data_IF_723460232146
#
_entry.id   IF_723460232146
#
_cell.length_a   1.000
_cell.length_b   1.000
_cell.length_c   1.000
_cell.angle_alpha   90.00
_cell.angle_beta   90.00
_cell.angle_gamma   90.00
#
_symmetry.space_group_name_H-M   'P 1'
#
loop_
_entity.id
_entity.type
_entity.pdbx_description
1 polymer ?
#
# COMPACT_ATOMS: atom_id res chain seq x y z
N UNK A 1 -12.47 -14.34 7.94
CA UNK A 1 -12.48 -12.84 7.71
C UNK A 1 -11.43 -11.96 8.00
N UNK A 2 -10.66 -11.74 7.09
CA UNK A 2 -9.20 -11.40 7.44
C UNK A 2 -8.85 -10.09 7.55
N UNK A 3 -8.33 -9.83 8.87
CA UNK A 3 -8.27 -8.37 9.17
C UNK A 3 -7.17 -7.69 8.27
N UNK A 4 -7.84 -6.34 7.54
CA UNK A 4 -7.00 -6.13 6.78
C UNK A 4 -6.59 -4.70 7.51
N UNK A 5 -5.38 -5.20 7.28
CA UNK A 5 -3.65 -3.76 8.06
C UNK A 5 -3.40 -3.44 7.19
N UNK A 6 -3.50 -1.94 7.37
CA UNK A 6 -2.77 -1.02 6.69
C UNK A 6 -1.75 -1.13 6.64
N UNK A 7 -0.89 -1.51 7.80
CA UNK A 7 0.51 -1.22 8.18
C UNK A 7 1.46 -2.46 8.83
N UNK A 8 2.22 -3.25 8.57
CA UNK A 8 3.12 -4.63 9.55
C UNK A 8 4.27 -4.05 9.69
N UNK A 9 5.00 -4.54 11.01
CA UNK A 9 6.21 -4.61 11.43
C UNK A 9 7.26 -5.76 10.80
N UNK A 10 7.90 -6.05 10.02
CA UNK A 10 8.45 -7.33 9.55
C UNK A 10 9.99 -6.88 9.24
N UNK A 11 11.01 -7.45 9.90
CA UNK A 11 12.37 -7.59 9.93
C UNK A 11 12.97 -6.19 10.33
N UNK A 12 12.06 -5.38 10.62
CA UNK A 12 12.72 -3.78 11.41
C UNK A 12 12.26 -2.81 10.33
N UNK A 13 11.80 -3.32 9.26
CA UNK A 13 10.83 -2.41 8.49
C UNK A 13 9.45 -2.32 9.15
N UNK A 14 9.05 -0.68 8.46
CA UNK A 14 7.64 -0.56 8.13
C UNK A 14 7.23 -1.05 7.25
N UNK A 15 6.33 -1.77 6.23
CA UNK A 15 5.96 -2.20 5.38
C UNK A 15 4.22 -1.98 5.48
N UNK A 16 3.78 -1.11 4.38
CA UNK A 16 2.62 -0.21 4.04
C UNK A 16 2.00 -0.63 2.94
N UNK A 17 0.82 -1.44 3.07
CA UNK A 17 0.19 -2.04 1.83
C UNK A 17 -1.01 -0.33 0.90
N UNK A 18 -0.37 -0.09 -0.19
CA UNK A 18 -1.22 1.17 -1.04
C UNK A 18 -2.67 -0.03 -1.06
N UNK A 19 -3.41 1.31 -1.33
CA UNK A 19 -4.53 1.33 -2.24
C UNK A 19 -5.94 0.58 -1.04
N UNK A 20 -6.81 -0.58 -1.55
CA UNK A 20 -7.54 -0.52 -0.08
C UNK A 20 -7.28 -0.88 0.97
N UNK A 21 -6.42 -1.59 0.81
CA UNK A 21 -6.21 -1.44 2.70
C UNK A 21 -6.39 0.07 3.62
N UNK A 22 -6.08 0.71 2.75
CA UNK A 22 -5.52 2.34 3.55
C UNK A 22 -7.33 2.88 3.94
N UNK A 23 -8.60 2.11 3.60
CA UNK A 23 -9.67 2.43 4.04
C UNK A 23 -9.64 2.42 5.41
N UNK A 24 -10.26 2.90 6.52
CA UNK A 24 -10.56 2.23 7.68
C UNK A 24 -11.86 2.43 7.99
N UNK A 25 -12.42 1.39 8.08
CA UNK A 25 -13.78 0.68 8.41
C UNK A 25 -14.28 0.95 9.72
N UNK A 26 -15.19 1.60 10.27
CA UNK A 26 -15.41 1.23 11.35
C UNK A 26 -17.22 0.26 11.32
N UNK A 27 -17.49 -0.65 12.13
CA UNK A 27 -18.39 -1.78 12.38
C UNK A 27 -19.22 -1.27 13.64
N UNK A 28 -20.41 -0.96 12.92
CA UNK A 28 -21.43 -0.55 14.06
C UNK A 28 -22.74 -1.77 14.12
N UNK A 29 -23.03 -2.76 13.07
CA UNK A 29 -23.74 -4.19 13.32
C UNK A 29 -23.09 -5.17 12.29
N UNK A 30 -23.36 -6.26 12.35
CA UNK A 30 -23.03 -7.43 11.16
C UNK A 30 -23.08 -7.07 9.95
N UNK A 31 -24.03 -6.21 9.84
CA UNK A 31 -24.58 -5.72 8.30
C UNK A 31 -24.22 -4.57 8.07
N UNK A 32 -23.44 -3.91 8.90
CA UNK A 32 -23.37 -2.53 8.50
C UNK A 32 -21.80 -2.37 9.16
N UNK A 33 -21.25 -1.81 7.66
CA UNK A 33 -20.04 -1.41 7.73
C UNK A 33 -19.89 0.38 7.12
N UNK A 34 -19.06 1.01 7.69
CA UNK A 34 -18.72 2.35 7.26
C UNK A 34 -17.62 2.80 6.93
N UNK A 35 -17.31 3.32 6.05
CA UNK A 35 -15.68 3.73 5.75
C UNK A 35 -15.73 5.23 6.88
N UNK A 36 -15.07 5.11 7.54
CA UNK A 36 -14.70 6.30 8.25
C UNK A 36 -13.43 7.11 8.32
N UNK A 37 -12.36 6.66 7.45
CA UNK A 37 -11.11 7.05 7.12
C UNK A 37 -10.62 6.79 6.67
N UNK A 38 -9.47 7.43 5.87
CA UNK A 38 -8.42 7.09 5.23
C UNK A 38 -7.04 6.89 5.99
N UNK A 39 -6.27 5.84 5.92
CA UNK A 39 -4.72 5.52 6.53
C UNK A 39 -3.84 6.95 5.45
N UNK A 40 -2.88 7.53 6.07
CA UNK A 40 -2.56 7.04 6.88
C UNK A 40 -3.12 8.83 7.69
N UNK A 41 -3.30 8.63 8.78
CA UNK A 41 -3.30 9.83 10.23
C UNK A 41 -2.14 10.66 10.44
N UNK A 42 -2.40 12.04 10.73
CA UNK A 42 -1.39 12.90 10.94
C UNK A 42 -0.69 12.23 11.88
N UNK A 43 -0.65 11.29 12.74
CA UNK A 43 0.25 10.79 13.52
C UNK A 43 1.34 9.64 12.47
N UNK A 44 0.46 8.91 11.94
CA UNK A 44 0.87 7.47 11.20
C UNK A 44 1.69 8.48 9.93
N UNK A 45 1.29 9.18 9.50
CA UNK A 45 2.36 10.36 8.70
C UNK A 45 3.70 10.95 9.12
N UNK A 46 3.74 11.06 10.47
CA UNK A 46 4.74 12.02 11.19
C UNK A 46 5.86 10.32 11.52
N UNK A 47 5.31 9.44 11.40
CA UNK A 47 5.92 8.26 11.92
C UNK A 47 6.22 8.08 10.51
N UNK A 48 6.01 7.61 9.37
CA UNK A 48 6.75 7.38 8.20
C UNK A 48 7.47 8.41 8.00
N UNK A 49 7.25 9.71 7.87
CA UNK A 49 8.56 10.87 7.33
C UNK A 49 9.40 10.89 8.42
N UNK A 50 9.30 10.14 9.87
CA UNK A 50 10.45 10.47 10.90
C UNK A 50 11.75 8.82 10.53
N UNK A 51 10.93 7.64 10.04
CA UNK A 51 11.79 6.98 9.71
C UNK A 51 12.47 7.07 8.22
N UNK A 52 11.67 7.76 7.49
CA UNK A 52 12.13 8.29 5.88
C UNK A 52 13.38 9.16 6.13
N UNK A 53 13.08 10.11 6.93
CA UNK A 53 14.18 10.97 7.54
C UNK A 53 15.34 10.28 7.95
N UNK A 54 14.94 9.24 8.92
CA UNK A 54 16.14 8.90 9.92
C UNK A 54 17.00 7.61 8.99
N UNK A 55 16.47 7.20 7.68
CA UNK A 55 17.18 6.25 6.69
C UNK A 55 16.21 4.90 6.99
N UNK A 56 15.35 4.51 8.42
CA UNK A 56 15.07 3.11 8.29
C UNK A 56 13.58 3.24 7.25
N UNK A 57 14.00 1.08 7.17
CA UNK A 57 13.57 0.76 5.94
C UNK A 57 11.79 0.77 5.93
N UNK A 58 11.19 1.56 4.84
CA UNK A 58 9.86 1.58 4.41
C UNK A 58 9.57 0.78 3.47
N UNK A 59 8.80 -0.44 3.38
CA UNK A 59 8.23 -1.08 1.97
C UNK A 59 7.00 -0.84 1.67
N UNK A 60 6.88 -0.23 0.52
CA UNK A 60 5.24 -0.30 -0.11
C UNK A 60 4.86 -0.91 -0.94
N UNK A 61 3.83 -2.06 -0.84
CA UNK A 61 3.69 -2.88 -1.63
C UNK A 61 1.93 -2.68 -1.85
N UNK A 62 1.86 -2.41 -3.17
CA UNK A 62 0.93 -2.39 -3.69
C UNK A 62 0.13 -3.73 -4.28
N UNK A 63 -1.34 -3.71 -3.67
CA UNK A 63 -2.38 -5.31 -3.92
C UNK A 63 -2.35 -5.48 -4.76
N UNK A 64 -2.69 -6.26 -5.76
CA UNK A 64 -3.42 -6.59 -7.07
C UNK A 64 -4.60 -6.10 -7.62
N UNK A 65 -5.40 -5.89 -6.04
CA UNK A 65 -6.58 -5.06 -7.04
C UNK A 65 -6.41 -3.67 -7.75
N UNK A 66 -6.91 -3.95 -9.03
CA UNK A 66 -6.70 -2.51 -9.97
C UNK A 66 -8.34 -2.24 -9.30
N UNK A 67 -9.21 -1.24 -9.33
CA UNK A 67 -10.10 -0.50 -9.15
C UNK A 67 -10.65 0.42 -7.28
N UNK A 68 -11.63 1.25 -7.59
CA UNK A 68 -11.70 1.73 -5.86
C UNK A 68 -11.89 0.62 -5.03
N UNK A 69 -12.43 0.69 -4.14
CA UNK A 69 -13.10 0.00 -2.78
C UNK A 69 -14.50 -0.10 -3.15
N UNK A 70 -15.15 -1.34 -3.32
CA UNK A 70 -16.27 -1.21 -3.49
C UNK A 70 -17.62 -0.65 -2.33
N UNK A 71 -18.18 0.36 -2.27
CA UNK A 71 -18.90 0.26 -1.54
C UNK A 71 -20.69 0.85 -1.65
N UNK A 72 -21.28 0.31 -0.58
CA UNK A 72 -23.13 0.13 -1.38
C UNK A 72 -23.52 2.16 -0.88
N UNK A 73 -24.30 2.37 -1.07
CA UNK A 73 -24.99 3.81 -1.20
C UNK A 73 -25.31 3.88 0.61
N UNK A 74 -25.65 2.66 1.11
CA UNK A 74 -25.95 2.61 2.43
C UNK A 74 -24.62 2.72 3.10
N UNK A 75 -24.26 2.18 2.85
CA UNK A 75 -22.73 2.79 3.58
C UNK A 75 -21.66 3.38 3.64
N UNK A 76 -22.03 3.74 2.78
CA UNK A 76 -21.69 5.66 2.36
C UNK A 76 -22.41 6.79 3.22
N UNK A 77 -23.70 6.13 3.51
CA UNK A 77 -24.56 7.23 3.99
C UNK A 77 -23.91 7.92 5.58
N UNK A 78 -23.38 7.19 6.03
CA UNK A 78 -23.23 7.23 7.33
C UNK A 78 -21.43 7.62 7.17
N UNK A 79 -20.77 7.71 6.01
CA UNK A 79 -19.25 8.02 5.82
C UNK A 79 -19.33 9.60 6.24
N UNK A 80 -18.07 9.66 6.78
CA UNK A 80 -17.36 11.30 6.40
C UNK A 80 -17.98 12.28 5.32
N UNK A 81 -18.20 13.65 4.83
CA UNK A 81 -17.90 14.11 4.16
C UNK A 81 -16.61 13.96 3.04
N UNK A 82 -15.62 14.01 3.32
CA UNK A 82 -14.01 13.80 3.28
C UNK A 82 -13.97 12.09 2.33
N UNK A 83 -14.60 11.38 2.80
CA UNK A 83 -14.90 10.18 2.15
C UNK A 83 -15.59 9.86 1.24
N UNK A 84 -16.93 10.51 1.15
CA UNK A 84 -18.00 10.98 0.41
C UNK A 84 -17.75 10.84 -1.05
N UNK A 85 -16.76 12.59 -0.99
CA UNK A 85 -16.23 12.88 -1.73
C UNK A 85 -15.42 12.02 -2.69
N UNK A 86 -14.91 11.05 -2.25
CA UNK A 86 -13.63 9.95 -2.97
C UNK A 86 -14.31 9.05 -3.68
N UNK A 87 -15.56 9.10 -3.09
CA UNK A 87 -16.90 7.60 -4.00
C UNK A 87 -17.36 8.44 -5.08
N UNK A 88 -17.32 6.82 -6.39
CA UNK A 88 -18.00 7.30 -7.43
C UNK A 88 -19.30 6.04 -7.18
N UNK A 89 -20.59 6.74 -6.96
CA UNK A 89 -21.72 6.17 -7.52
C UNK A 89 -22.02 5.78 -8.86
N UNK A 90 -22.68 4.70 -9.16
CA UNK A 90 -23.64 4.58 -10.24
C UNK A 90 -24.94 4.84 -9.72
N UNK A 91 -25.90 5.97 -10.65
CA UNK A 91 -26.86 5.82 -10.15
C UNK A 91 -28.09 4.43 -10.49
N UNK A 92 -27.69 3.99 -11.44
CA UNK A 92 -28.35 2.48 -11.79
C UNK A 92 -28.43 1.70 -10.36
N UNK A 93 -27.43 1.58 -9.93
CA UNK A 93 -26.88 0.30 -9.46
C UNK A 93 -26.64 1.11 -7.87
N UNK A 94 -26.98 0.24 -6.60
CA UNK A 94 -26.77 0.68 -4.76
C UNK A 94 -25.65 0.30 -4.84
N UNK A 95 -24.53 0.14 -5.84
CA UNK A 95 -23.05 0.03 -6.00
C UNK A 95 -22.11 1.15 -6.41
N UNK A 96 -20.86 1.82 -5.48
CA UNK A 96 -20.15 2.25 -6.39
C UNK A 96 -18.63 2.02 -5.86
N UNK A 97 -17.69 3.17 -5.99
CA UNK A 97 -16.28 2.32 -5.69
C UNK A 97 -15.55 3.87 -5.19
N UNK A 98 -15.41 3.30 -3.78
CA UNK A 98 -14.70 4.33 -3.26
C UNK A 98 -13.15 4.41 -3.53
N UNK A 99 -12.52 5.83 -4.48
CA UNK A 99 -11.15 6.13 -4.91
C UNK A 99 -9.91 6.74 -3.92
N UNK A 100 -9.04 5.47 -3.45
CA UNK A 100 -8.28 5.91 -2.54
C UNK A 100 -7.34 6.49 -3.70
N UNK A 101 -6.67 7.80 -3.43
CA UNK A 101 -5.70 8.85 -3.83
C UNK A 101 -4.49 7.94 -3.86
N UNK A 102 -3.70 7.37 -4.92
CA UNK A 102 -2.71 6.41 -4.54
C UNK A 102 -1.36 7.39 -4.42
N UNK A 103 -0.52 7.12 -2.80
CA UNK A 103 0.55 7.67 -2.58
C UNK A 103 0.53 9.02 -2.38
N UNK A 104 -0.33 10.00 -1.85
CA UNK A 104 -0.92 10.98 -1.38
C UNK A 104 -0.22 11.34 -0.35
N UNK A 105 -0.02 10.53 0.23
CA UNK A 105 0.66 11.10 1.61
C UNK A 105 2.29 11.29 1.31
N UNK A 106 3.08 10.39 0.80
CA UNK A 106 4.26 10.64 0.08
C UNK A 106 4.62 11.71 -0.27
N UNK A 107 6.00 12.50 0.45
CA UNK A 107 6.71 13.66 -0.23
C UNK A 107 6.88 13.39 -2.13
N UNK A 108 6.33 14.64 -2.68
CA UNK A 108 6.43 14.22 -4.52
C UNK A 108 7.18 13.48 -4.78
N UNK A 109 8.66 13.89 -4.64
CA UNK A 109 9.74 12.90 -5.32
C UNK A 109 9.41 11.42 -5.19
N UNK A 110 9.09 10.71 -3.69
CA UNK A 110 8.78 9.94 -3.41
C UNK A 110 8.02 9.03 -4.10
N UNK A 111 6.35 10.22 -4.27
CA UNK A 111 5.60 9.63 -4.92
C UNK A 111 5.65 9.39 -6.42
N UNK A 112 6.55 10.41 -7.14
CA UNK A 112 6.41 9.78 -8.35
C UNK A 112 7.21 8.80 -8.71
N UNK A 113 8.17 8.44 -8.13
CA UNK A 113 8.69 7.21 -8.34
C UNK A 113 8.31 6.23 -7.87
N UNK A 114 7.50 6.01 -7.23
CA UNK A 114 5.99 5.28 -6.67
C UNK A 114 5.17 4.90 -7.52
N UNK A 115 4.62 5.76 -8.14
CA UNK A 115 3.56 5.88 -9.14
C UNK A 115 4.44 5.43 -10.53
N UNK A 116 5.72 5.52 -11.20
CA UNK A 116 6.40 5.26 -11.99
C UNK A 116 6.41 3.69 -11.87
N UNK A 117 6.86 3.07 -10.78
CA UNK A 117 6.91 1.49 -10.54
C UNK A 117 5.50 0.87 -10.72
N UNK A 118 4.52 1.83 -9.98
CA UNK A 118 3.43 0.93 -10.10
C UNK A 118 2.80 0.60 -11.79
N UNK A 119 3.02 1.81 -12.66
CA UNK A 119 2.86 1.69 -14.13
C UNK A 119 3.61 1.04 -14.55
N UNK A 120 5.16 1.32 -14.76
CA UNK A 120 5.65 -0.11 -14.94
C UNK A 120 5.60 -1.73 -14.69
N UNK A 121 5.20 -2.12 -13.23
CA UNK A 121 4.87 -3.13 -12.74
C UNK A 121 3.25 -3.53 -13.09
N UNK A 122 2.46 -2.82 -13.90
CA UNK A 122 0.82 -3.50 -14.06
C UNK A 122 1.05 -3.44 -15.49
N UNK A 123 2.39 -2.70 -15.83
CA UNK A 123 2.47 -3.00 -17.74
C UNK A 123 3.56 -4.45 -17.53
N UNK A 124 4.42 -4.61 -16.70
CA UNK A 124 5.14 -6.15 -16.51
C UNK A 124 3.39 -7.50 -16.61
N UNK A 125 3.15 -6.91 -15.42
CA UNK A 125 2.14 -8.13 -15.00
C UNK A 125 0.96 -8.42 -16.30
N UNK A 126 0.26 -7.27 -16.74
CA UNK A 126 -0.47 -7.24 -18.07
C UNK A 126 0.01 -8.58 -19.23
N UNK A 127 1.46 -7.92 -19.81
CA UNK A 127 2.47 -8.94 -20.65
C UNK A 127 2.81 -10.45 -19.93
N UNK A 128 3.00 -10.67 -18.81
CA UNK A 128 3.04 -11.89 -18.45
C UNK A 128 1.98 -13.06 -18.15
N UNK A 129 2.52 -13.57 -18.94
CA UNK A 129 1.94 -15.12 -18.34
C UNK A 129 1.46 -15.37 -16.81
N UNK A 130 0.34 -15.64 -16.43
CA UNK A 130 -0.14 -16.25 -14.49
C UNK A 130 1.09 -17.13 -14.63
N UNK A 131 1.20 -18.34 -15.36
CA UNK A 131 2.15 -19.68 -15.33
C UNK A 131 3.52 -19.29 -14.59
N UNK A 132 4.21 -18.09 -15.25
CA UNK A 132 5.47 -17.82 -15.37
C UNK A 132 5.50 -16.51 -14.54
N UNK A 133 4.67 -15.86 -13.72
CA UNK A 133 4.77 -14.75 -13.31
C UNK A 133 5.33 -15.22 -11.39
N UNK A 134 6.42 -14.73 -11.03
CA UNK A 134 6.42 -14.43 -9.51
C UNK A 134 5.41 -13.73 -9.03
N UNK A 135 5.62 -13.99 -7.40
CA UNK A 135 4.59 -13.77 -6.57
C UNK A 135 4.55 -12.55 -6.41
N UNK A 136 5.69 -11.40 -6.45
CA UNK A 136 5.58 -10.17 -6.06
C UNK A 136 7.13 -9.73 -7.39
N UNK A 137 6.57 -8.27 -7.80
CA UNK A 137 7.85 -7.72 -7.93
C UNK A 137 8.02 -6.55 -7.85
N UNK A 138 9.29 -6.76 -7.37
CA UNK A 138 9.71 -5.72 -6.57
C UNK A 138 10.73 -4.48 -7.56
N UNK A 139 10.41 -3.34 -7.04
CA UNK A 139 11.59 -2.37 -7.28
C UNK A 139 13.34 -2.50 -7.57
N UNK A 140 13.75 -2.13 -8.93
CA UNK A 140 15.42 -2.65 -8.47
C UNK A 140 15.73 -1.53 -7.45
N UNK A 141 17.11 -1.91 -6.90
CA UNK A 141 17.62 -1.26 -5.74
C UNK A 141 18.03 0.18 -6.35
N UNK A 142 17.57 1.13 -5.73
CA UNK A 142 17.57 2.62 -5.90
C UNK A 142 19.39 2.93 -5.56
N UNK A 143 19.73 3.75 -6.36
CA UNK A 143 20.94 4.10 -6.05
C UNK A 143 21.15 5.27 -4.84
N UNK A 144 19.97 5.75 -4.60
CA UNK A 144 19.60 6.91 -3.72
C UNK A 144 18.04 6.41 -3.26
N UNK A 145 17.80 7.03 -1.60
CA UNK A 145 17.10 6.59 -1.24
C UNK A 145 16.73 5.08 -0.92
N UNK A 146 17.48 4.68 -0.58
CA UNK A 146 17.85 2.83 -0.55
C UNK A 146 16.92 2.56 0.90
N UNK A 147 16.05 3.03 2.07
CA UNK A 147 15.12 3.05 2.91
C UNK A 147 14.23 3.04 2.52
N UNK A 148 13.74 3.24 1.33
CA UNK A 148 11.93 3.49 0.53
C UNK A 148 12.37 2.51 -0.54
N UNK A 149 11.50 1.38 -0.71
CA UNK A 149 11.33 0.46 -1.52
C UNK A 149 9.81 -0.03 -1.80
N UNK A 150 9.71 -0.02 -3.27
CA UNK A 150 8.14 -0.49 -3.32
C UNK A 150 8.21 -1.81 -3.98
N UNK A 151 6.94 -2.57 -4.11
CA UNK A 151 6.46 -4.43 -4.15
C UNK A 151 5.08 -4.25 -4.44
N UNK A 152 5.10 -4.78 -5.87
CA UNK A 152 4.04 -5.04 -6.17
C UNK A 152 3.47 -6.59 -5.82
N UNK A 153 2.36 -7.01 -5.38
CA UNK A 153 1.60 -8.02 -5.67
C UNK A 153 0.95 -8.71 -6.86
N UNK A 154 1.37 -10.16 -7.59
CA UNK A 154 1.21 -10.24 -9.02
C UNK A 154 -0.22 -11.23 -9.09
N UNK A 155 -0.76 -11.53 -7.71
CA UNK A 155 -1.74 -12.46 -7.63
C UNK A 155 -2.24 -12.35 -5.73
N UNK A 156 -3.27 -13.39 -6.09
CA UNK A 156 -3.84 -13.18 -4.71
C UNK A 156 -3.06 -13.77 -3.08
N UNK A 157 -2.01 -14.77 -4.04
CA UNK A 157 -1.03 -15.35 -2.72
C UNK A 157 0.23 -14.31 -2.79
N UNK A 158 -0.14 -13.36 -3.50
CA UNK A 158 1.28 -12.51 -4.01
C UNK A 158 2.10 -11.93 -2.62
N UNK A 159 1.52 -11.66 -1.72
CA UNK A 159 1.83 -10.90 -0.48
C UNK A 159 1.32 -11.66 0.79
N UNK A 160 1.88 -12.92 1.53
CA UNK A 160 1.41 -13.59 2.76
C UNK A 160 1.83 -13.10 3.35
N UNK A 161 1.58 -12.40 5.27
CA UNK A 161 1.96 -12.21 6.09
C UNK A 161 3.51 -12.60 6.54
N UNK A 162 2.98 -14.33 6.71
CA UNK A 162 4.62 -14.93 6.68
C UNK A 162 5.55 -14.49 5.61
N UNK A 163 5.31 -14.32 4.72
CA UNK A 163 6.52 -14.15 3.45
C UNK A 163 7.16 -12.81 3.68
N UNK A 164 6.93 -11.96 4.56
CA UNK A 164 7.29 -10.68 4.46
C UNK A 164 8.82 -10.10 5.08
N UNK A 165 8.70 -11.02 6.26
CA UNK A 165 10.68 -10.97 6.47
C UNK A 165 11.43 -11.38 5.65
N UNK A 166 11.03 -12.09 4.67
CA UNK A 166 12.26 -12.71 3.80
C UNK A 166 12.13 -11.30 2.98
N UNK A 167 10.50 -11.04 2.03
CA UNK A 167 10.82 -10.07 1.32
C UNK A 167 12.08 -8.79 1.69
N UNK A 168 11.39 -8.47 3.15
CA UNK A 168 11.87 -7.42 3.50
C UNK A 168 13.77 -7.31 3.27
N UNK A 169 14.17 -8.58 4.30
CA UNK A 169 15.31 -8.75 3.73
C UNK A 169 16.05 -8.84 2.86
N UNK A 170 15.48 -9.77 1.78
CA UNK A 170 15.64 -9.10 -0.04
C UNK A 170 15.56 -7.83 -0.20
N UNK A 171 14.76 -6.68 0.23
CA UNK A 171 14.57 -5.49 -0.42
C UNK A 171 15.66 -4.71 -0.10
N UNK A 172 15.94 -5.06 1.01
CA UNK A 172 17.04 -3.98 1.63
C UNK A 172 18.36 -4.74 2.07
N UNK A 173 18.87 -5.90 2.08
CA UNK A 173 20.09 -6.32 1.92
C UNK A 173 21.40 -5.19 1.43
N UNK A 174 21.14 -4.71 0.38
CA UNK A 174 22.08 -3.50 -0.01
C UNK A 174 22.21 -2.17 0.69
N UNK A 175 20.71 -2.02 1.40
CA UNK A 175 20.83 -1.02 2.75
C UNK A 175 21.06 -1.36 3.71
N UNK A 176 21.46 -2.70 4.45
CA UNK A 176 21.96 -2.83 5.31
C UNK A 176 23.66 -2.61 5.36
N UNK A 177 24.14 -3.31 4.22
CA UNK A 177 25.13 -3.39 3.73
C UNK A 177 26.14 -1.65 3.99
N UNK A 178 25.26 -0.93 3.21
CA UNK A 178 25.46 0.43 3.50
C UNK A 178 25.68 1.29 5.00
N UNK A 179 25.01 1.16 5.41
CA UNK A 179 25.13 1.56 7.04
C UNK A 179 25.74 1.01 7.78
N UNK A 180 26.12 -0.66 7.45
CA UNK A 180 27.13 -1.44 8.38
C UNK A 180 28.58 -0.25 8.34
N UNK A 181 28.45 0.04 7.00
CA UNK A 181 30.16 0.87 6.40
C UNK A 181 29.99 2.30 6.80
N UNK A 182 29.23 2.88 7.30
CA UNK A 182 29.43 4.01 7.94
C UNK A 182 29.20 4.16 9.42
N UNK A 183 29.02 3.22 10.17
CA UNK A 183 29.14 2.79 11.63
C UNK A 183 30.81 2.14 11.99
N UNK A 184 31.54 1.82 11.41
CA UNK A 184 32.98 1.39 11.48
C UNK A 184 33.51 2.68 11.25
#
# INVERSE_FOLDING_TARGET
MVKQTTTLRAAGALVVFEGAPRVRWSWKSAACWTPVGLWPEPGDRAEVRERLRDGEPVLIVFAEREGGVPVTREELSGAPDAIRRLARMDDAEDLGELLVPPLDWLPQDMRRRGLRFFEQSSAEIARTPRAIRGPMLLEPAPKDQRQLRFARATGPSGCLERDLPALVEHAFAHHRAAVGQHAA
#
